data_IF_486333502272
#
_entry.id   IF_486333502272
#
_cell.length_a   1.000
_cell.length_b   1.000
_cell.length_c   1.000
_cell.angle_alpha   90.00
_cell.angle_beta   90.00
_cell.angle_gamma   90.00
#
_symmetry.space_group_name_H-M   'P 1'
#
loop_
_entity.id
_entity.type
_entity.pdbx_description
1 polymer ?
#
# COMPACT_ATOMS: atom_id res chain seq x y z
N UNK A 1 -0.30 -33.61 -2.37
CA UNK A 1 0.25 -33.00 -1.64
C UNK A 1 -0.23 -31.85 -1.29
N UNK A 2 -0.84 -30.73 -0.46
CA UNK A 2 -0.85 -29.41 -0.64
C UNK A 2 -0.31 -28.60 -0.75
N UNK A 3 -0.37 -27.99 -1.91
CA UNK A 3 1.02 -26.97 -1.86
C UNK A 3 0.24 -25.36 -1.31
N UNK A 4 1.38 -24.82 -0.54
CA UNK A 4 1.31 -24.20 0.23
C UNK A 4 2.10 -22.75 0.25
N UNK A 5 1.38 -21.44 -0.58
CA UNK A 5 2.38 -20.33 -0.63
C UNK A 5 3.04 -19.78 0.69
N UNK A 6 4.03 -19.55 0.56
CA UNK A 6 4.67 -18.61 1.34
C UNK A 6 5.19 -17.62 0.99
N UNK A 7 4.68 -16.52 1.69
CA UNK A 7 5.08 -14.94 1.14
C UNK A 7 6.03 -14.44 2.15
N UNK A 8 6.89 -13.33 1.83
CA UNK A 8 8.24 -13.26 2.38
C UNK A 8 7.87 -11.28 2.04
N UNK A 9 8.33 -10.47 2.56
CA UNK A 9 8.29 -9.40 2.46
C UNK A 9 9.33 -8.87 3.41
N UNK A 10 9.91 -7.40 2.06
CA UNK A 10 10.58 -6.39 3.02
C UNK A 10 10.41 -4.98 2.17
N UNK A 11 10.51 -3.89 3.54
CA UNK A 11 10.18 -2.80 2.76
C UNK A 11 11.27 -1.54 3.43
N UNK A 12 11.23 -0.55 2.23
CA UNK A 12 12.26 0.76 2.53
C UNK A 12 11.44 1.91 2.53
N UNK A 13 11.68 2.84 3.47
CA UNK A 13 11.30 4.16 3.35
C UNK A 13 12.23 5.09 3.84
N UNK A 14 11.94 6.28 2.39
CA UNK A 14 12.84 7.42 2.61
C UNK A 14 12.04 8.28 2.81
N UNK A 15 12.86 9.84 3.28
CA UNK A 15 12.38 10.87 3.25
C UNK A 15 12.20 11.84 1.53
N UNK A 16 13.32 11.19 0.89
CA UNK A 16 13.31 11.78 -0.81
C UNK A 16 14.60 12.59 -0.22
N UNK A 17 14.67 13.31 -1.13
CA UNK A 17 15.76 14.66 -1.54
C UNK A 17 15.24 16.30 -1.49
N UNK A 18 13.64 16.43 -0.73
CA UNK A 18 13.26 17.71 -0.96
C UNK A 18 12.51 17.85 0.55
N UNK A 19 11.87 16.52 1.26
CA UNK A 19 11.09 16.69 1.94
C UNK A 19 12.15 16.90 3.12
N UNK A 20 11.74 17.75 4.37
CA UNK A 20 12.34 17.70 5.84
C UNK A 20 12.07 16.71 6.57
N UNK A 21 11.04 15.98 6.31
CA UNK A 21 10.64 14.81 7.63
C UNK A 21 10.23 13.59 6.51
N UNK A 22 10.14 12.68 6.69
CA UNK A 22 9.26 11.19 6.28
C UNK A 22 7.86 11.46 7.23
N UNK A 23 6.40 11.41 6.33
CA UNK A 23 5.13 11.07 6.59
C UNK A 23 4.51 10.07 6.11
N UNK A 24 5.18 9.29 5.62
CA UNK A 24 5.14 7.84 4.99
C UNK A 24 5.15 6.95 6.48
N UNK A 25 4.55 6.00 6.56
CA UNK A 25 4.71 4.87 7.54
C UNK A 25 4.40 3.96 6.58
N UNK A 26 5.34 2.29 6.92
CA UNK A 26 4.82 1.03 6.95
C UNK A 26 4.48 -0.08 8.07
N UNK A 27 3.93 -1.01 7.40
CA UNK A 27 4.16 -2.26 8.50
C UNK A 27 4.05 -3.40 7.65
N UNK A 28 4.96 -4.44 8.44
CA UNK A 28 5.27 -5.57 8.13
C UNK A 28 4.85 -6.77 9.04
N UNK A 29 3.83 -7.28 8.61
CA UNK A 29 3.46 -8.76 9.96
C UNK A 29 3.32 -9.85 8.99
N UNK A 30 4.61 -10.76 8.88
CA UNK A 30 4.49 -11.73 7.86
C UNK A 30 4.15 -12.41 8.60
N UNK A 31 4.03 -13.18 9.85
CA UNK A 31 3.39 -13.86 10.75
C UNK A 31 1.95 -13.82 10.61
N UNK A 32 0.94 -12.84 10.27
CA UNK A 32 -0.10 -12.50 10.21
C UNK A 32 -0.62 -12.83 8.72
N UNK A 33 0.57 -12.25 7.56
CA UNK A 33 0.18 -12.13 6.33
C UNK A 33 -0.21 -10.61 6.07
N UNK A 34 0.34 -9.78 6.74
CA UNK A 34 -0.60 -8.42 6.63
C UNK A 34 0.90 -7.31 6.36
N UNK A 35 0.48 -6.42 5.07
CA UNK A 35 1.25 -5.27 4.47
C UNK A 35 0.68 -4.38 4.70
N UNK A 36 1.49 -3.20 5.47
CA UNK A 36 0.66 -1.67 5.13
C UNK A 36 1.89 -0.55 4.64
N UNK A 37 1.29 0.51 3.76
CA UNK A 37 1.90 1.23 3.56
C UNK A 37 0.82 2.47 3.68
N UNK A 38 0.94 3.92 4.75
CA UNK A 38 -0.12 4.89 4.33
C UNK A 38 1.16 6.20 4.28
N UNK A 39 0.59 7.00 3.18
CA UNK A 39 1.46 8.24 3.23
C UNK A 39 0.25 9.24 4.06
N UNK A 40 0.90 10.05 4.68
CA UNK A 40 0.80 11.27 5.73
C UNK A 40 0.83 12.24 5.09
N UNK A 41 -0.64 13.38 5.52
CA UNK A 41 -0.69 14.46 4.61
C UNK A 41 -1.54 15.61 5.91
N UNK A 42 -1.10 16.94 5.81
CA UNK A 42 -1.22 17.73 6.12
C UNK A 42 -0.54 19.29 6.80
N UNK A 43 1.19 18.95 6.33
CA UNK A 43 1.69 19.43 7.08
C UNK A 43 2.51 19.45 8.22
N UNK A 44 3.60 19.18 8.14
CA UNK A 44 4.98 19.21 9.42
C UNK A 44 4.25 17.41 10.07
N UNK A 45 4.07 17.84 11.11
CA UNK A 45 3.70 17.07 12.33
C UNK A 45 2.64 16.42 12.07
N UNK A 46 1.54 16.55 11.54
CA UNK A 46 -0.12 16.08 11.48
C UNK A 46 0.11 14.71 10.56
N UNK A 47 1.26 15.02 9.35
CA UNK A 47 0.58 13.98 8.54
C UNK A 47 1.37 12.58 8.62
N UNK A 48 2.71 12.79 10.07
CA UNK A 48 3.63 11.76 10.36
C UNK A 48 2.69 11.01 11.33
N UNK A 49 2.22 11.46 11.93
CA UNK A 49 0.92 11.50 13.16
C UNK A 49 -0.18 10.32 12.92
N UNK A 50 -0.57 11.01 11.38
CA UNK A 50 -1.76 10.15 10.97
C UNK A 50 -1.61 8.83 10.35
N UNK A 51 -0.54 8.64 9.27
CA UNK A 51 0.35 7.79 9.01
C UNK A 51 0.43 6.81 10.01
N UNK A 52 1.10 7.06 10.99
CA UNK A 52 1.88 6.48 12.47
C UNK A 52 0.65 5.96 13.23
N UNK A 53 -0.32 6.79 13.53
CA UNK A 53 -1.80 5.79 14.21
C UNK A 53 -2.43 4.80 12.85
N UNK A 54 -2.66 4.59 11.65
CA UNK A 54 -3.13 3.99 11.29
C UNK A 54 -2.20 2.71 11.35
N UNK A 55 -0.81 2.65 11.07
CA UNK A 55 0.27 1.72 11.06
C UNK A 55 0.02 1.03 12.44
N UNK A 56 -0.14 2.14 13.31
CA UNK A 56 0.28 1.49 14.60
C UNK A 56 -1.69 0.91 15.07
N UNK A 57 -2.57 1.08 14.78
CA UNK A 57 -3.74 0.62 15.11
C UNK A 57 -3.57 -1.02 14.32
N UNK A 58 -3.26 -0.97 13.22
CA UNK A 58 -2.83 -2.34 11.90
C UNK A 58 -2.29 -3.35 12.69
N UNK A 59 -1.09 -2.42 13.56
CA UNK A 59 0.02 -3.40 14.08
C UNK A 59 -0.34 -4.49 15.05
N UNK A 60 -1.47 -3.85 15.94
CA UNK A 60 -2.34 -4.48 17.27
C UNK A 60 -3.72 -5.54 16.73
N UNK A 61 -3.94 -5.20 15.33
CA UNK A 61 -5.55 -5.90 14.90
C UNK A 61 -5.63 -7.19 15.25
N UNK A 62 -6.79 -7.93 15.58
CA UNK A 62 -6.97 -9.25 15.91
C UNK A 62 -7.00 -10.26 14.91
N UNK A 63 -6.23 -10.85 14.58
CA UNK A 63 -6.46 -11.88 13.51
C UNK A 63 -6.87 -13.40 13.74
N UNK A 64 -7.56 -13.76 13.00
CA UNK A 64 -8.25 -14.94 13.46
C UNK A 64 -7.75 -16.23 12.34
N UNK A 65 -7.01 -15.72 11.32
CA UNK A 65 -6.56 -16.61 10.45
C UNK A 65 -7.75 -17.25 9.35
N UNK A 66 -8.76 -16.27 9.74
CA UNK A 66 -9.93 -16.36 8.65
C UNK A 66 -10.11 -15.41 7.73
N UNK A 67 -9.82 -15.67 6.58
CA UNK A 67 -9.67 -14.88 5.46
C UNK A 67 -10.99 -13.66 5.35
N UNK A 68 -12.23 -13.31 4.86
CA UNK A 68 -12.91 -12.95 5.54
C UNK A 68 -13.26 -12.07 6.46
N UNK A 69 -13.40 -13.00 7.71
CA UNK A 69 -13.18 -12.03 9.55
C UNK A 69 -12.20 -11.29 9.20
N UNK A 70 -10.99 -11.42 8.78
CA UNK A 70 -10.12 -11.29 9.01
C UNK A 70 -9.92 -9.51 8.15
N UNK A 71 -10.50 -9.67 7.00
CA UNK A 71 -10.16 -8.69 6.30
C UNK A 71 -11.29 -7.30 6.48
N UNK A 72 -12.89 -7.93 7.27
CA UNK A 72 -13.50 -6.97 7.45
C UNK A 72 -12.80 -6.61 8.63
N UNK A 73 -12.43 -7.45 9.93
CA UNK A 73 -11.77 -6.17 10.79
C UNK A 73 -10.91 -5.65 10.73
N UNK A 74 -9.93 -5.41 9.16
CA UNK A 74 -8.74 -4.54 9.13
C UNK A 74 -9.55 -3.46 8.45
N UNK A 75 -11.03 -3.59 7.48
CA UNK A 75 -11.78 -2.56 7.41
C UNK A 75 -12.17 -1.49 8.89
N UNK A 76 -13.30 -2.34 9.84
CA UNK A 76 -13.42 -1.56 10.95
C UNK A 76 -11.96 -1.04 11.79
N UNK A 77 -10.77 -1.47 11.62
CA UNK A 77 -9.49 -0.82 11.87
C UNK A 77 -9.33 0.29 11.37
N UNK A 78 -9.27 0.50 10.08
CA UNK A 78 -9.73 1.80 9.56
C UNK A 78 -10.46 2.82 9.52
N UNK A 79 -11.63 2.09 10.01
CA UNK A 79 -12.76 3.12 10.07
C UNK A 79 -12.74 4.15 11.30
N UNK A 80 -12.03 2.93 12.68
CA UNK A 80 -11.34 4.08 13.89
C UNK A 80 -10.58 4.50 13.56
N UNK A 81 -9.41 4.45 13.16
CA UNK A 81 -8.34 5.26 12.66
C UNK A 81 -8.98 5.77 12.17
N UNK A 82 -9.59 6.51 11.19
CA UNK A 82 -10.54 7.65 11.06
C UNK A 82 -11.41 8.43 11.55
N UNK A 83 -11.99 8.11 12.46
CA UNK A 83 -12.40 8.84 13.26
C UNK A 83 -11.72 9.29 14.50
N UNK A 84 -10.62 8.63 14.99
CA UNK A 84 -9.20 9.20 15.82
C UNK A 84 -8.47 10.30 15.19
N UNK A 85 -8.18 10.00 13.81
CA UNK A 85 -7.76 11.24 13.36
C UNK A 85 -8.29 12.28 13.13
N UNK A 86 -9.75 11.86 12.53
CA UNK A 86 -10.74 13.46 12.03
C UNK A 86 -10.80 13.98 13.18
N UNK A 87 -11.09 13.32 14.66
CA UNK A 87 -11.22 13.96 15.76
C UNK A 87 -9.98 14.74 16.50
N UNK A 88 -8.99 14.68 15.85
CA UNK A 88 -7.12 15.05 16.70
C UNK A 88 -7.30 16.16 15.85
N UNK A 89 -7.92 16.48 14.07
CA UNK A 89 -7.99 17.23 13.18
C UNK A 89 -8.77 18.55 13.73
N UNK A 90 -9.73 17.93 14.09
CA UNK A 90 -10.74 19.47 14.70
C UNK A 90 -10.37 20.05 15.99
N UNK A 91 -9.76 19.10 16.82
CA UNK A 91 -9.10 19.96 18.36
C UNK A 91 -8.48 20.86 17.57
N UNK A 92 -6.97 20.18 17.14
CA UNK A 92 -5.79 20.94 16.70
C UNK A 92 -5.75 21.92 15.33
N UNK A 93 -7.04 22.33 15.23
CA UNK A 93 -7.37 23.02 13.73
C UNK A 93 -6.25 22.87 12.87
N UNK A 94 -5.66 21.65 12.33
CA UNK A 94 -5.17 21.19 11.35
C UNK A 94 -6.25 20.26 10.53
N UNK A 95 -5.57 19.86 9.52
CA UNK A 95 -5.98 18.85 8.34
C UNK A 95 -4.86 17.50 8.59
N UNK A 96 -5.21 16.81 9.72
CA UNK A 96 -4.43 15.97 9.36
C UNK A 96 -5.37 14.83 8.53
N UNK A 97 -4.36 13.57 7.63
CA UNK A 97 -4.92 12.84 6.88
C UNK A 97 -3.87 11.84 6.29
N UNK A 98 -4.37 10.40 5.58
CA UNK A 98 -3.29 9.86 4.87
C UNK A 98 -4.13 8.76 4.13
N UNK A 99 -3.40 8.93 3.04
CA UNK A 99 -3.49 7.43 2.21
C UNK A 99 -3.49 6.46 2.87
N UNK A 100 -3.97 5.28 2.35
CA UNK A 100 -3.63 4.00 3.29
C UNK A 100 -3.38 2.69 1.87
N UNK A 101 -3.17 1.84 1.90
CA UNK A 101 -3.38 0.64 1.10
C UNK A 101 -2.52 -0.25 2.20
N UNK A 102 -3.45 -1.06 2.52
CA UNK A 102 -3.49 -2.49 3.04
C UNK A 102 -3.64 -4.43 1.85
N UNK A 103 -2.36 -5.13 2.56
CA UNK A 103 -2.58 -6.39 1.86
C UNK A 103 -2.61 -7.39 3.34
N UNK A 104 -3.38 -8.10 2.62
CA UNK A 104 -3.59 -9.77 3.65
C UNK A 104 -3.36 -10.60 2.52
N UNK A 105 -2.98 -11.44 3.27
CA UNK A 105 -2.53 -12.59 2.36
C UNK A 105 -3.29 -13.70 3.58
N UNK A 106 -3.86 -14.27 2.87
CA UNK A 106 -4.14 -15.78 4.23
C UNK A 106 -4.74 -17.28 3.09
N UNK A 107 -3.54 -18.36 3.39
CA UNK A 107 -3.58 -19.64 2.49
C UNK A 107 -3.02 -18.82 1.19
N UNK A 108 -4.23 -19.16 -0.07
CA UNK A 108 -4.38 -19.08 -1.44
C UNK A 108 -4.77 -17.44 -1.79
N UNK A 109 -5.52 -16.71 -0.57
CA UNK A 109 -6.27 -15.99 -1.01
C UNK A 109 -5.31 -14.39 -0.64
N UNK A 110 -5.34 -13.27 -2.02
CA UNK A 110 -5.23 -11.98 -1.22
C UNK A 110 -6.19 -11.24 -1.48
N UNK A 111 -6.43 -10.45 -0.20
CA UNK A 111 -7.42 -8.70 -0.19
C UNK A 111 -6.21 -7.77 -0.07
N UNK A 112 -6.86 -6.52 -0.71
CA UNK A 112 -6.22 -5.45 -0.97
C UNK A 112 -7.28 -4.19 -0.39
N UNK A 113 -7.12 -3.10 0.75
CA UNK A 113 -8.04 -2.53 0.91
C UNK A 113 -7.29 -1.36 0.70
N UNK A 114 -7.92 0.05 0.52
CA UNK A 114 -7.17 1.65 0.09
C UNK A 114 -8.37 2.53 0.25
N UNK A 115 -8.06 3.33 0.89
CA UNK A 115 -7.99 4.94 0.68
C UNK A 115 -7.34 6.24 0.24
N UNK A 116 -7.10 6.43 -0.86
CA UNK A 116 -5.67 7.44 -1.43
C UNK A 116 -5.48 7.37 -2.84
N UNK A 117 -4.21 7.86 -2.87
CA UNK A 117 -3.17 7.39 -3.88
C UNK A 117 -1.92 6.23 -4.03
N UNK A 118 -1.57 6.09 -2.92
CA UNK A 118 -1.25 5.01 -2.74
C UNK A 118 -1.44 3.62 -3.05
N UNK A 119 -0.67 3.01 -4.00
CA UNK A 119 -0.85 1.70 -4.82
C UNK A 119 -0.70 0.24 -4.73
N UNK A 120 -1.19 -0.34 -4.98
CA UNK A 120 -1.10 -1.80 -4.64
C UNK A 120 -1.26 -2.31 -5.82
N UNK A 121 0.29 -3.23 -6.63
CA UNK A 121 0.18 -4.01 -7.73
C UNK A 121 0.98 -5.10 -7.58
N UNK A 122 0.45 -5.76 -8.96
CA UNK A 122 0.46 -7.65 -8.64
C UNK A 122 1.26 -7.84 -10.17
N UNK A 123 2.60 -8.63 -9.35
CA UNK A 123 3.31 -9.22 -11.11
C UNK A 123 3.30 -10.52 -10.70
N UNK A 124 2.29 -11.17 -11.78
CA UNK A 124 2.38 -12.71 -12.37
C UNK A 124 2.36 -12.43 -13.94
N UNK A 125 3.30 -13.60 -14.13
CA UNK A 125 3.66 -13.81 -15.76
C UNK A 125 4.20 -12.61 -16.39
N UNK A 126 5.35 -11.85 -15.25
CA UNK A 126 5.72 -10.90 -16.17
C UNK A 126 4.80 -9.57 -16.33
N UNK A 127 3.74 -9.43 -16.28
CA UNK A 127 2.79 -8.76 -16.41
C UNK A 127 2.67 -8.03 -14.80
N UNK A 128 2.56 -6.41 -14.98
CA UNK A 128 2.39 -6.01 -13.98
C UNK A 128 0.83 -4.73 -14.02
N UNK A 129 0.09 -5.28 -12.66
CA UNK A 129 -1.37 -5.36 -13.08
C UNK A 129 -1.21 -3.93 -11.65
N UNK A 130 -1.97 -2.86 -11.91
CA UNK A 130 -2.27 -1.89 -10.60
C UNK A 130 -4.21 -2.88 -10.08
N UNK A 131 -3.86 -3.35 -8.37
CA UNK A 131 -5.11 -3.99 -8.03
C UNK A 131 -5.63 -2.88 -7.35
N UNK A 132 -5.36 -1.53 -7.20
CA UNK A 132 -6.01 -0.35 -6.72
C UNK A 132 -6.35 0.84 -7.79
N UNK A 133 -7.58 1.56 -7.59
CA UNK A 133 -7.72 2.55 -8.54
C UNK A 133 -7.69 3.64 -7.38
N UNK A 134 -6.52 4.61 -7.87
CA UNK A 134 -6.50 6.28 -7.32
C UNK A 134 -7.89 6.84 -7.07
N UNK A 135 -7.95 7.09 -5.74
CA UNK A 135 -8.73 8.40 -5.22
C UNK A 135 -8.40 9.97 -5.72
N UNK A 136 -8.18 9.84 -6.85
CA UNK A 136 -7.70 11.12 -7.02
C UNK A 136 -8.71 12.61 -8.38
N UNK A 137 -8.79 13.54 -8.24
CA UNK A 137 -9.66 14.50 -8.86
C UNK A 137 -9.73 13.68 -10.55
N UNK A 138 -8.57 13.87 -11.02
CA UNK A 138 -7.90 13.00 -12.42
C UNK A 138 -8.45 11.43 -12.74
N UNK A 139 -8.76 11.12 -11.58
CA UNK A 139 -8.67 9.62 -12.04
C UNK A 139 -10.22 9.29 -11.98
N UNK A 140 -11.43 10.33 -10.89
CA UNK A 140 -12.25 10.50 -11.13
C UNK A 140 -12.92 10.69 -12.55
N UNK A 141 -12.32 12.23 -13.23
CA UNK A 141 -12.40 12.64 -14.20
C UNK A 141 -12.71 11.14 -15.60
N UNK A 142 -11.70 10.69 -15.78
CA UNK A 142 -11.16 9.20 -16.38
C UNK A 142 -12.20 8.55 -16.34
N UNK A 143 -12.64 8.62 -14.68
CA UNK A 143 -14.07 7.06 -14.89
C UNK A 143 -15.22 7.64 -14.89
N UNK A 144 -15.39 8.74 -15.54
CA UNK A 144 -16.78 9.77 -15.91
C UNK A 144 -16.62 9.88 -17.55
N UNK A 145 -15.19 9.56 -18.14
CA UNK A 145 -15.04 10.01 -19.69
C UNK A 145 -14.83 11.50 -19.82
N UNK A 146 -14.42 12.22 -19.03
CA UNK A 146 -14.13 13.59 -19.18
C UNK A 146 -12.83 13.61 -19.44
N UNK A 147 -11.55 12.68 -19.17
CA UNK A 147 -10.67 12.79 -19.34
C UNK A 147 -9.93 11.14 -19.88
N UNK A 148 -9.44 11.19 -20.96
CA UNK A 148 -8.54 10.02 -21.50
C UNK A 148 -7.54 9.11 -20.64
N UNK A 149 -7.79 8.14 -20.50
CA UNK A 149 -7.18 7.41 -19.52
C UNK A 149 -5.42 7.61 -19.61
N UNK A 150 -4.71 7.84 -20.68
CA UNK A 150 -3.52 8.33 -21.02
C UNK A 150 -3.04 9.56 -20.57
N UNK A 151 -3.95 10.78 -20.28
CA UNK A 151 -3.97 11.89 -19.78
C UNK A 151 -4.11 12.00 -19.12
N UNK A 152 -4.18 10.84 -17.88
CA UNK A 152 -4.37 10.78 -15.99
C UNK A 152 -2.75 11.16 -15.54
N UNK A 153 -2.00 10.19 -16.12
CA UNK A 153 -0.24 10.30 -15.68
C UNK A 153 0.19 11.65 -16.35
N UNK A 154 0.73 12.11 -15.43
CA UNK A 154 1.99 13.68 -15.19
C UNK A 154 0.29 15.05 -15.84
N UNK A 155 -0.71 14.41 -15.43
CA UNK A 155 -1.77 15.73 -15.55
C UNK A 155 -1.36 16.76 -14.10
N UNK A 156 -1.77 17.98 -14.14
CA UNK A 156 -1.21 18.78 -13.43
C UNK A 156 -2.35 18.85 -11.96
N UNK A 157 -3.20 18.27 -12.04
CA UNK A 157 -3.68 18.15 -10.80
C UNK A 157 -4.06 16.50 -10.33
N UNK A 158 -2.99 15.98 -10.61
CA UNK A 158 -2.82 14.43 -10.59
C UNK A 158 -2.72 13.84 -8.76
N UNK A 159 -1.92 15.22 -8.23
CA UNK A 159 -1.97 14.88 -6.74
C UNK A 159 -3.25 15.49 -5.70
N UNK A 160 -4.11 16.00 -6.48
CA UNK A 160 -5.20 16.03 -5.96
C UNK A 160 -6.07 14.98 -5.41
N UNK A 161 -5.98 14.17 -3.99
CA UNK A 161 -6.72 13.20 -3.74
C UNK A 161 -8.22 13.82 -3.51
N UNK A 162 -8.87 12.89 -3.50
CA UNK A 162 -10.31 12.80 -3.26
C UNK A 162 -10.82 12.27 -2.08
N UNK A 163 -10.21 11.22 -1.79
CA UNK A 163 -10.58 9.83 -0.73
C UNK A 163 -9.12 9.93 0.24
N UNK A 164 -9.48 10.29 2.06
CA UNK A 164 -8.24 9.76 2.37
C UNK A 164 -8.41 9.37 4.22
N UNK A 165 -7.81 8.52 4.59
CA UNK A 165 -8.51 8.30 6.22
C UNK A 165 -7.91 9.69 7.14
N UNK A 166 -8.92 10.15 7.86
CA UNK A 166 -9.20 11.64 8.32
C UNK A 166 -9.69 12.12 8.29
N UNK A 167 -9.94 12.66 6.72
CA UNK A 167 -10.21 14.18 6.47
C UNK A 167 -11.88 14.05 6.50
N UNK A 168 -12.31 13.50 6.20
CA UNK A 168 -13.90 13.21 6.24
C UNK A 168 -14.26 12.61 7.72
N UNK A 169 -15.72 12.88 8.49
CA UNK A 169 -16.09 12.06 9.12
C UNK A 169 -16.47 11.08 8.70
N UNK A 170 -16.52 10.44 7.70
CA UNK A 170 -16.87 9.09 7.15
C UNK A 170 -16.05 8.59 6.16
N UNK A 171 -15.36 7.59 6.19
CA UNK A 171 -14.32 7.10 5.36
C UNK A 171 -15.27 5.44 4.13
N UNK A 172 -14.97 5.95 3.41
CA UNK A 172 -15.49 5.13 2.18
C UNK A 172 -13.38 4.31 2.12
N UNK A 173 -13.82 2.70 1.75
CA UNK A 173 -13.06 1.97 1.74
C UNK A 173 -13.24 1.28 0.26
N UNK A 174 -12.09 1.25 -0.41
CA UNK A 174 -12.31 0.40 -1.52
C UNK A 174 -11.47 -1.35 -1.26
N UNK A 175 -12.16 -2.21 -1.81
CA UNK A 175 -11.83 -3.31 -1.36
C UNK A 175 -11.54 -4.56 -3.02
N UNK A 176 -10.84 -5.19 -3.08
CA UNK A 176 -10.40 -6.01 -4.08
C UNK A 176 -9.65 -7.88 -3.47
N UNK A 177 -10.64 -8.83 -3.58
CA UNK A 177 -9.69 -9.71 -3.86
C UNK A 177 -9.74 -10.70 -4.79
N UNK A 178 -9.08 -11.59 -4.89
CA UNK A 178 -8.27 -12.06 -5.62
C UNK A 178 -7.70 -13.53 -5.35
N UNK A 179 -7.32 -14.34 -6.13
CA UNK A 179 -6.67 -15.64 -5.48
C UNK A 179 -4.93 -15.39 -5.95
N UNK A 180 -4.22 -15.72 -5.20
CA UNK A 180 -2.77 -15.77 -5.11
C UNK A 180 -2.11 -17.04 -5.99
N UNK A 181 -1.36 -17.01 -6.77
CA UNK A 181 -0.39 -17.69 -7.07
C UNK A 181 0.95 -18.19 -6.93
N UNK A 182 1.84 -19.02 -6.45
CA UNK A 182 3.20 -18.87 -6.62
C UNK A 182 3.83 -18.31 -7.77
N UNK A 183 4.76 -17.76 -7.08
CA UNK A 183 5.33 -16.83 -8.51
C UNK A 183 4.79 -15.01 -8.12
N UNK A 184 3.82 -14.76 -7.77
CA UNK A 184 3.40 -13.53 -7.63
C UNK A 184 4.66 -12.65 -6.96
N UNK A 185 4.06 -11.54 -7.27
CA UNK A 185 5.56 -10.27 -6.37
C UNK A 185 3.94 -9.22 -6.27
N UNK A 186 4.04 -8.91 -4.68
CA UNK A 186 2.74 -7.61 -4.82
C UNK A 186 4.17 -6.54 -4.37
N UNK A 187 3.64 -5.70 -4.30
CA UNK A 187 4.48 -4.26 -4.36
C UNK A 187 3.29 -3.46 -3.75
N UNK A 188 3.14 -2.74 -2.67
CA UNK A 188 2.55 -1.67 -2.01
C UNK A 188 3.67 -0.09 -2.07
N UNK A 189 3.16 0.75 -2.37
CA UNK A 189 3.92 1.77 -2.62
C UNK A 189 3.01 3.18 -2.55
N UNK A 190 3.75 4.11 -2.04
CA UNK A 190 3.41 5.43 -1.80
C UNK A 190 3.37 6.03 -3.10
N UNK A 191 2.94 7.59 -3.36
CA UNK A 191 3.49 8.06 -4.49
C UNK A 191 4.42 8.80 -4.78
N UNK A 192 5.67 8.92 -3.88
CA UNK A 192 6.96 9.17 -4.58
C UNK A 192 7.44 7.90 -4.90
N UNK A 193 6.98 6.91 -4.84
CA UNK A 193 7.78 6.07 -6.05
C UNK A 193 7.01 6.08 -7.51
N UNK A 194 5.62 5.53 -7.45
CA UNK A 194 4.69 5.93 -9.05
C UNK A 194 4.69 7.29 -9.66
N UNK A 195 4.91 8.13 -8.91
CA UNK A 195 4.73 9.79 -9.63
C UNK A 195 6.37 10.09 -10.19
N UNK A 196 7.07 9.06 -10.09
CA UNK A 196 8.68 9.10 -10.52
C UNK A 196 9.26 7.74 -11.80
N UNK A 197 8.86 6.79 -11.29
CA UNK A 197 9.03 5.88 -12.00
C UNK A 197 8.16 5.25 -12.61
N UNK A 198 8.37 4.73 -13.75
CA UNK A 198 7.43 3.93 -14.79
C UNK A 198 7.44 2.48 -14.54
N UNK A 199 5.94 2.12 -14.91
CA UNK A 199 5.25 0.89 -14.42
C UNK A 199 5.91 0.06 -15.38
N UNK A 200 6.87 0.12 -16.85
CA UNK A 200 7.74 -0.71 -16.93
C UNK A 200 8.79 -1.03 -16.48
N UNK A 201 9.59 -0.03 -15.73
CA UNK A 201 10.61 -0.06 -14.43
C UNK A 201 9.97 -0.99 -13.30
N UNK A 202 9.16 -0.45 -12.63
CA UNK A 202 8.71 -1.33 -11.63
C UNK A 202 8.74 -2.78 -11.84
N UNK A 203 8.23 -3.46 -13.06
CA UNK A 203 8.03 -4.57 -13.26
C UNK A 203 9.27 -5.08 -13.38
N UNK A 204 10.52 -4.47 -14.17
CA UNK A 204 11.64 -4.67 -14.58
C UNK A 204 12.47 -4.83 -13.19
N UNK A 205 11.93 -4.22 -12.33
CA UNK A 205 12.98 -4.41 -11.08
C UNK A 205 12.65 -5.31 -9.84
N UNK A 206 10.85 -5.50 -9.83
CA UNK A 206 10.20 -6.72 -9.25
C UNK A 206 10.51 -8.08 -9.98
N UNK A 207 10.86 -8.05 -11.14
CA UNK A 207 11.24 -9.21 -11.51
C UNK A 207 12.47 -10.00 -11.19
N UNK A 208 12.59 -10.95 -11.12
CA UNK A 208 13.58 -11.87 -10.58
C UNK A 208 14.36 -11.67 -8.92
N UNK A 209 14.19 -10.60 -8.48
CA UNK A 209 14.71 -9.79 -7.24
C UNK A 209 13.93 -10.68 -6.08
N UNK A 210 14.26 -11.22 -5.13
CA UNK A 210 14.05 -11.01 -3.64
C UNK A 210 13.60 -9.82 -2.49
N UNK A 211 12.45 -10.23 -2.46
CA UNK A 211 11.76 -8.81 -1.43
C UNK A 211 12.64 -7.30 -1.10
N UNK A 212 13.84 -7.39 -0.66
CA UNK A 212 14.81 -6.46 0.21
C UNK A 212 15.40 -6.21 -0.86
N UNK A 213 15.88 -7.25 -1.80
CA UNK A 213 16.63 -6.00 -3.47
C UNK A 213 15.60 -5.47 -4.20
N UNK A 214 14.47 -5.99 -4.36
CA UNK A 214 13.22 -5.15 -4.67
C UNK A 214 13.28 -3.65 -4.07
N UNK A 215 12.49 -4.07 -3.11
CA UNK A 215 12.17 -2.69 -2.32
C UNK A 215 13.96 -1.24 -1.90
N UNK A 216 14.66 -1.96 -2.00
CA UNK A 216 15.70 -0.88 -1.94
C UNK A 216 16.03 -0.35 -3.15
N UNK A 217 16.05 -1.25 -4.41
CA UNK A 217 16.02 -0.70 -5.77
C UNK A 217 14.99 0.34 -6.50
N UNK A 218 13.85 -0.18 -5.65
CA UNK A 218 12.91 0.86 -6.26
C UNK A 218 12.94 2.69 -5.57
N UNK A 219 12.84 2.11 -4.30
CA UNK A 219 13.30 3.45 -3.32
C UNK A 219 15.04 4.02 -3.90
N UNK A 220 15.98 3.20 -4.19
CA UNK A 220 17.42 3.98 -5.08
C UNK A 220 16.92 4.73 -6.44
N UNK A 221 16.06 3.71 -7.52
CA UNK A 221 15.06 4.77 -8.04
C UNK A 221 14.76 6.16 -8.06
N UNK A 222 13.72 5.77 -7.51
CA UNK A 222 12.78 7.26 -7.13
C UNK A 222 14.17 8.59 -6.49
N UNK A 223 14.91 8.18 -5.92
CA UNK A 223 16.23 9.21 -5.26
C UNK A 223 16.91 9.32 -6.56
N UNK A 224 17.64 8.28 -7.66
CA UNK A 224 17.82 8.89 -9.00
C UNK A 224 17.48 10.06 -9.62
N UNK A 225 15.57 9.96 -9.13
CA UNK A 225 15.16 11.00 -10.09
C UNK A 225 14.33 12.15 -9.51
N UNK A 226 15.28 12.39 -8.67
CA UNK A 226 15.53 13.29 -7.66
C UNK A 226 14.23 13.08 -6.44
N UNK A 227 13.65 12.10 -6.04
CA UNK A 227 12.26 12.20 -4.90
C UNK A 227 12.23 13.07 -4.99
N UNK A 228 10.55 14.27 -4.79
CA UNK A 228 10.32 15.22 -5.02
C UNK A 228 9.67 14.94 -3.48
N UNK A 229 9.15 13.69 -3.32
CA UNK A 229 8.13 13.61 -2.30
C UNK A 229 8.68 12.40 -0.87
N UNK A 230 8.52 11.83 0.00
CA UNK A 230 8.42 10.92 0.57
C UNK A 230 8.34 9.74 -0.27
N UNK A 231 9.35 8.77 -0.02
CA UNK A 231 8.75 7.72 -0.90
C UNK A 231 9.02 5.84 0.03
N UNK A 232 7.91 5.46 -0.08
CA UNK A 232 7.84 3.97 0.54
C UNK A 232 7.43 3.11 -0.47
N UNK A 233 8.30 1.75 -0.04
CA UNK A 233 7.90 0.66 -1.13
C UNK A 233 8.45 -0.93 -0.56
N UNK A 234 7.32 -1.42 -0.22
CA UNK A 234 6.72 -2.71 0.29
C UNK A 234 6.69 -3.82 -0.35
N UNK A 235 7.61 -4.61 -0.57
CA UNK A 235 7.31 -5.88 -1.56
C UNK A 235 7.44 -7.10 -1.30
N UNK A 236 6.24 -8.02 -1.50
CA UNK A 236 5.49 -9.27 -1.08
C UNK A 236 6.25 -10.52 -1.78
N UNK A 237 7.03 -10.85 -1.74
CA UNK A 237 7.65 -12.17 -2.92
C UNK A 237 6.92 -13.57 -2.03
N UNK A 238 6.03 -14.35 -3.00
CA UNK A 238 4.92 -15.19 -3.06
C UNK A 238 5.70 -16.82 -3.77
N UNK A 239 6.19 -17.69 -2.84
CA UNK A 239 6.84 -18.81 -3.26
C UNK A 239 6.29 -19.81 -2.60
N UNK A 240 6.15 -20.85 -3.72
CA UNK A 240 5.69 -22.20 -2.94
C UNK A 240 6.84 -23.05 -2.42
N UNK A 241 6.06 -23.41 -1.17
CA UNK A 241 6.84 -24.35 -0.27
C UNK A 241 5.91 -25.35 -0.22
N UNK A 242 7.00 -26.93 -0.66
CA UNK A 242 6.42 -28.60 -0.50
C UNK A 242 6.76 -28.53 0.76
N UNK A 243 5.91 -28.98 1.77
CA UNK A 243 5.88 -29.25 2.27
C UNK A 243 5.98 -30.98 2.61
N UNK A 244 7.74 -31.40 2.69
CA UNK A 244 7.64 -32.88 2.72
C UNK A 244 7.37 -33.23 4.44
N UNK A 245 5.96 -33.93 4.77
CA UNK A 245 5.49 -34.89 5.80
C UNK A 245 6.27 -36.04 5.81
N UNK A 246 7.54 -35.56 6.42
CA UNK A 246 8.39 -37.00 6.83
C UNK A 246 7.22 -38.11 7.48
N UNK A 247 6.74 -39.34 6.89
CA UNK A 247 5.60 -39.95 7.59
C UNK A 247 5.85 -40.48 9.18
N UNK A 248 5.98 -40.53 10.16
CA UNK A 248 6.21 -40.48 11.68
C UNK A 248 6.56 -42.11 11.61
N UNK A 249 7.19 -42.17 12.44
CA UNK A 249 7.76 -43.53 13.38
C UNK A 249 6.30 -43.72 14.00
#
# INVERSE_FOLDING_TARGET
>A
MMQTIRCRAAGVTDPGLVRSANEDAMLLRDDAGLWVVADGMGGHKDGEVASGMIVSEMATAPMTGAFDVDLETLADVLHRANAAIYDMGQQTGGRAGSTVVVLLVQGARLGCLWAGDSRIYLLRDRLLVQLTRDHTQVQEMADRGLLQPHDVKGHPMGHLITRAVGVEPELLVDAVVDDLQPGDVILLCSDGLHGVADETEIAAILAGRNADAASAALVELARQRGAPDNVTAVCVVCEEVTALRLAGA
#
